data_IF_700893307130
#
_entry.id   IF_700893307130
#
_cell.length_a   1.000
_cell.length_b   1.000
_cell.length_c   1.000
_cell.angle_alpha   90.00
_cell.angle_beta   90.00
_cell.angle_gamma   90.00
#
_symmetry.space_group_name_H-M   'P 1'
#
loop_
_entity.id
_entity.type
_entity.pdbx_description
1 polymer ?
#
# COMPACT_ATOMS: atom_id res chain seq x y z
N UNK A 1 -28.98 8.42 26.44
CA UNK A 1 -27.54 8.80 25.63
C UNK A 1 -27.49 8.58 23.59
N UNK A 2 -26.83 9.58 23.20
CA UNK A 2 -26.90 10.26 21.82
C UNK A 2 -26.59 8.99 20.74
N UNK A 3 -26.62 8.76 19.51
CA UNK A 3 -25.77 7.88 18.82
C UNK A 3 -24.35 8.50 18.75
N UNK A 4 -23.89 9.82 18.74
CA UNK A 4 -22.57 10.04 18.77
C UNK A 4 -21.71 9.36 20.30
N UNK A 5 -22.31 10.01 21.34
CA UNK A 5 -21.45 8.78 22.71
C UNK A 5 -21.85 8.09 22.92
N UNK A 6 -22.86 7.08 22.28
CA UNK A 6 -22.38 5.33 21.86
C UNK A 6 -21.45 4.88 21.20
N UNK A 7 -20.91 6.03 20.09
CA UNK A 7 -20.17 5.70 19.35
C UNK A 7 -18.90 6.18 19.83
N UNK A 8 -18.68 6.73 21.01
CA UNK A 8 -17.34 7.22 21.38
C UNK A 8 -17.11 6.47 22.81
N UNK A 9 -17.91 5.83 22.89
CA UNK A 9 -17.91 5.07 24.12
C UNK A 9 -17.83 3.37 23.35
N UNK A 10 -17.63 3.30 21.96
CA UNK A 10 -17.29 1.95 21.56
C UNK A 10 -16.05 2.35 20.94
N UNK A 11 -15.46 3.57 21.04
CA UNK A 11 -14.31 3.95 20.15
C UNK A 11 -13.60 3.91 21.50
N UNK A 12 -13.75 4.57 22.50
CA UNK A 12 -12.86 4.28 24.21
C UNK A 12 -12.45 2.41 24.28
N UNK A 13 -13.48 1.85 24.22
CA UNK A 13 -13.80 0.83 24.82
C UNK A 13 -13.09 -0.40 23.69
N UNK A 14 -12.39 0.21 22.64
CA UNK A 14 -11.59 -0.81 21.34
C UNK A 14 -12.66 -1.43 20.60
N UNK A 15 -14.19 -1.50 21.16
CA UNK A 15 -14.96 -2.15 19.95
C UNK A 15 -14.74 -2.00 18.49
N UNK A 16 -14.81 -2.93 18.11
CA UNK A 16 -14.65 -2.67 16.09
C UNK A 16 -16.10 -1.96 15.92
N UNK A 17 -16.22 -1.00 15.12
CA UNK A 17 -17.28 -0.66 14.02
C UNK A 17 -17.92 -1.43 12.86
N UNK A 18 -18.22 -1.66 13.08
CA UNK A 18 -18.88 -3.23 11.92
C UNK A 18 -19.96 -2.14 10.61
N UNK A 19 -20.07 -2.94 9.43
CA UNK A 19 -21.21 -2.11 8.25
C UNK A 19 -22.22 -1.81 9.05
N UNK A 20 -22.96 -2.59 9.58
CA UNK A 20 -24.44 -2.03 10.00
C UNK A 20 -24.56 -0.90 11.26
N UNK A 21 -23.15 -0.56 12.31
CA UNK A 21 -23.34 0.05 12.83
C UNK A 21 -23.54 1.30 12.74
N UNK A 22 -24.39 2.27 13.58
CA UNK A 22 -23.96 3.58 13.29
C UNK A 22 -23.21 4.07 13.57
N UNK A 23 -22.31 5.27 12.53
CA UNK A 23 -21.52 5.84 12.59
C UNK A 23 -21.71 7.48 12.02
N UNK A 24 -20.57 8.84 12.78
CA UNK A 24 -20.68 9.96 12.35
C UNK A 24 -20.90 9.86 10.52
N UNK A 25 -21.30 10.57 9.96
CA UNK A 25 -21.21 10.79 8.38
C UNK A 25 -19.59 11.46 8.25
N UNK A 26 -19.24 11.69 8.86
CA UNK A 26 -17.79 12.34 8.79
C UNK A 26 -16.34 11.33 9.12
N UNK A 27 -16.59 10.28 9.74
CA UNK A 27 -16.31 8.84 9.91
C UNK A 27 -16.61 7.95 8.98
N UNK A 28 -17.93 7.98 8.49
CA UNK A 28 -17.91 6.99 7.23
C UNK A 28 -17.39 7.95 5.65
N UNK A 29 -17.41 9.40 5.92
CA UNK A 29 -16.64 9.55 4.06
C UNK A 29 -15.30 9.81 4.43
N UNK A 30 -14.59 9.80 5.81
CA UNK A 30 -12.67 9.65 5.84
C UNK A 30 -12.40 8.63 5.03
N UNK A 31 -13.39 7.27 5.81
CA UNK A 31 -12.82 5.71 5.34
C UNK A 31 -13.49 5.45 4.26
N UNK A 32 -14.10 5.87 3.32
CA UNK A 32 -14.22 5.83 1.86
C UNK A 32 -13.24 6.64 1.63
N UNK A 33 -12.71 7.90 1.85
CA UNK A 33 -11.54 8.69 1.34
C UNK A 33 -10.14 8.14 1.42
N UNK A 34 -10.01 6.93 2.92
CA UNK A 34 -8.99 6.90 2.85
C UNK A 34 -8.92 5.38 2.46
N UNK A 35 -9.96 4.56 2.49
CA UNK A 35 -9.47 3.25 2.55
C UNK A 35 -9.89 2.84 0.58
N UNK A 36 -10.45 4.18 -0.55
CA UNK A 36 -10.12 4.27 -1.57
C UNK A 36 -8.91 4.47 -2.27
N UNK A 37 -8.38 5.84 -1.58
CA UNK A 37 -7.19 5.81 -1.93
C UNK A 37 -6.43 4.60 -1.59
N UNK A 38 -6.10 4.03 -0.34
CA UNK A 38 -5.26 2.96 -0.61
C UNK A 38 -5.79 1.99 -1.61
N UNK A 39 -6.89 1.80 -2.17
CA UNK A 39 -7.20 0.84 -2.93
C UNK A 39 -6.62 1.30 -4.28
N UNK A 40 -6.73 2.62 -4.61
CA UNK A 40 -6.18 3.07 -5.96
C UNK A 40 -4.61 2.84 -6.01
N UNK A 41 -4.12 3.24 -4.09
CA UNK A 41 -2.34 3.05 -4.17
C UNK A 41 -2.18 1.68 -4.52
N UNK A 42 -2.88 0.09 -4.84
CA UNK A 42 -2.23 -1.19 -4.80
C UNK A 42 -2.31 -1.02 -6.35
N UNK A 43 -3.39 -0.78 -6.74
CA UNK A 43 -3.32 -0.72 -8.58
C UNK A 43 -2.24 -0.09 -9.45
N UNK A 44 -2.12 1.69 -8.53
CA UNK A 44 -1.04 2.56 -9.44
C UNK A 44 0.21 1.80 -9.47
N UNK A 45 0.47 1.47 -8.02
CA UNK A 45 1.33 1.06 -7.34
C UNK A 45 2.42 -0.75 -8.60
N UNK A 46 1.37 -1.06 -9.04
CA UNK A 46 1.77 -2.13 -10.54
C UNK A 46 2.35 -1.51 -11.44
N UNK A 47 2.10 -0.65 -11.32
CA UNK A 47 2.82 0.27 -12.89
C UNK A 47 4.23 0.57 -12.57
N UNK A 48 4.82 1.14 -11.92
CA UNK A 48 6.36 1.05 -11.89
C UNK A 48 6.82 -0.11 -11.54
N UNK A 49 6.32 -0.84 -11.24
CA UNK A 49 7.02 -2.60 -11.22
C UNK A 49 6.54 -3.05 -12.53
N UNK A 50 5.38 -2.90 -12.61
CA UNK A 50 5.34 -3.44 -13.61
C UNK A 50 5.96 -2.97 -15.34
N UNK A 51 6.61 -2.21 -15.36
CA UNK A 51 7.76 -1.45 -16.20
C UNK A 51 8.92 -2.71 -16.30
N UNK A 52 9.09 -3.52 -15.57
CA UNK A 52 11.02 -4.28 -15.23
C UNK A 52 10.16 -5.64 -15.21
N UNK A 53 8.68 -6.02 -15.52
CA UNK A 53 8.81 -7.39 -15.49
C UNK A 53 9.53 -8.13 -17.02
N UNK A 54 9.52 -7.78 -17.64
CA UNK A 54 9.92 -7.97 -19.31
C UNK A 54 11.26 -7.97 -18.84
N UNK A 55 12.17 -7.16 -18.45
CA UNK A 55 13.04 -7.08 -18.02
C UNK A 55 14.02 -7.32 -17.34
N UNK A 56 13.21 -8.38 -16.06
CA UNK A 56 14.00 -8.34 -14.62
C UNK A 56 15.54 -9.67 -15.55
N UNK A 57 16.42 -9.53 -14.29
CA UNK A 57 17.74 -9.93 -15.28
C UNK A 57 17.46 -11.51 -14.95
N UNK A 58 17.11 -12.34 -14.15
CA UNK A 58 16.93 -13.47 -13.99
C UNK A 58 15.27 -13.66 -13.70
N UNK A 59 15.15 -14.87 -14.64
CA UNK A 59 13.86 -15.61 -14.23
C UNK A 59 13.31 -15.86 -12.69
N UNK A 60 14.13 -16.05 -12.02
CA UNK A 60 14.10 -16.06 -10.70
C UNK A 60 13.16 -14.86 -9.74
N UNK A 61 14.03 -13.91 -10.50
CA UNK A 61 13.32 -12.58 -9.81
C UNK A 61 12.10 -11.86 -10.61
N UNK A 62 12.14 -12.67 -11.74
CA UNK A 62 10.91 -12.25 -13.10
C UNK A 62 10.03 -12.91 -12.02
N UNK A 63 9.63 -14.13 -11.78
CA UNK A 63 8.49 -14.68 -11.22
C UNK A 63 7.91 -14.19 -10.07
N UNK A 64 9.33 -13.91 -9.02
CA UNK A 64 8.94 -13.34 -7.98
C UNK A 64 8.22 -12.15 -8.17
N UNK A 65 8.64 -11.11 -8.86
CA UNK A 65 8.14 -9.71 -9.43
C UNK A 65 6.46 -10.40 -9.74
N UNK A 66 6.32 -10.81 -10.60
CA UNK A 66 5.20 -11.16 -11.32
C UNK A 66 4.00 -11.82 -9.82
N UNK A 67 4.69 -12.51 -8.87
CA UNK A 67 3.80 -13.02 -7.93
C UNK A 67 3.61 -11.88 -6.89
N UNK A 68 4.32 -10.81 -6.49
CA UNK A 68 4.29 -9.74 -5.97
C UNK A 68 3.41 -8.45 -6.42
N UNK A 69 3.41 -8.54 -8.08
CA UNK A 69 2.37 -7.49 -8.91
C UNK A 69 0.93 -8.12 -8.79
N UNK A 70 0.77 -9.21 -9.24
CA UNK A 70 -0.38 -10.57 -8.69
C UNK A 70 -0.90 -10.13 -7.86
N UNK A 71 -0.24 -10.01 -6.72
CA UNK A 71 -1.02 -10.04 -4.82
C UNK A 71 -1.13 -8.31 -5.17
N UNK A 72 -0.66 -7.76 -5.43
CA UNK A 72 -1.41 -5.89 -5.39
C UNK A 72 -2.46 -5.99 -6.00
N UNK A 73 -3.17 -6.67 -6.92
CA UNK A 73 -3.97 -6.21 -7.68
C UNK A 73 -5.45 -7.19 -6.42
N UNK A 74 -4.64 -8.38 -5.78
CA UNK A 74 -5.80 -9.02 -4.80
C UNK A 74 -5.88 -8.12 -3.65
N UNK A 75 -5.36 -7.64 -3.22
CA UNK A 75 -4.70 -6.40 -2.19
C UNK A 75 -6.24 -5.46 -2.46
N UNK A 76 -6.20 -4.51 -4.02
CA UNK A 76 -6.54 -3.59 -4.05
C UNK A 76 -7.94 -4.15 -4.65
N UNK A 77 -8.04 -5.27 -4.55
CA UNK A 77 -9.77 -6.28 -4.42
C UNK A 77 -10.00 -5.85 -3.05
N UNK A 78 -9.31 -6.34 -2.06
CA UNK A 78 -9.71 -6.80 -0.62
C UNK A 78 -10.03 -5.17 0.17
N UNK A 79 -9.36 -4.44 -0.30
CA UNK A 79 -9.34 -2.56 -0.08
C UNK A 79 -10.75 -2.34 -1.02
N UNK A 80 -11.55 -2.51 -2.16
CA UNK A 80 -12.48 -1.52 -2.70
C UNK A 80 -13.45 -2.75 -1.87
N UNK A 81 -13.33 -3.72 -1.67
CA UNK A 81 -14.59 -4.90 -1.11
C UNK A 81 -14.44 -4.34 0.57
N UNK A 82 -13.29 -3.96 1.41
CA UNK A 82 -13.87 -3.10 2.64
C UNK A 82 -14.53 -1.70 2.47
N UNK A 83 -14.12 -0.79 1.72
CA UNK A 83 -14.53 0.53 1.32
C UNK A 83 -16.14 0.46 0.77
N UNK A 84 -16.77 -0.69 0.11
CA UNK A 84 -17.76 -0.84 -0.52
C UNK A 84 -18.49 -0.83 0.80
N UNK A 85 -18.19 -1.43 2.09
CA UNK A 85 -19.39 -2.20 2.88
C UNK A 85 -19.66 -0.50 3.64
N UNK A 86 -19.37 0.70 3.38
CA UNK A 86 -19.55 1.75 4.02
C UNK A 86 -20.31 2.35 3.05
N UNK A 87 -20.89 2.21 2.13
CA UNK A 87 -22.10 2.08 0.99
C UNK A 87 -21.55 3.16 -0.21
N UNK A 88 -20.50 3.08 -1.05
CA UNK A 88 -19.54 3.71 -2.15
C UNK A 88 -19.65 2.64 -2.96
N UNK A 89 -19.72 3.04 -3.86
CA UNK A 89 -19.05 1.78 -5.08
C UNK A 89 -17.85 2.01 -5.52
N UNK A 90 -17.48 0.86 -6.19
CA UNK A 90 -15.54 0.94 -6.68
C UNK A 90 -15.51 1.77 -7.75
N UNK A 91 -16.69 1.64 -8.49
CA UNK A 91 -16.59 1.67 -9.99
C UNK A 91 -16.37 3.82 -9.88
N UNK A 92 -17.19 4.59 -8.99
CA UNK A 92 -16.93 5.53 -8.64
C UNK A 92 -15.98 6.56 -8.01
N UNK A 93 -15.34 5.28 -7.01
CA UNK A 93 -14.21 5.77 -6.61
C UNK A 93 -13.27 5.72 -7.41
N UNK A 94 -13.38 4.91 -8.27
CA UNK A 94 -11.94 4.16 -9.10
C UNK A 94 -12.45 5.60 -10.44
N UNK A 95 -13.40 6.13 -10.88
CA UNK A 95 -13.44 7.22 -11.81
C UNK A 95 -13.31 8.36 -11.25
N UNK A 96 -13.28 8.40 -9.70
CA UNK A 96 -12.79 9.73 -9.02
C UNK A 96 -11.40 9.89 -9.59
N UNK A 97 -10.60 9.00 -9.33
CA UNK A 97 -8.82 8.65 -9.36
C UNK A 97 -8.42 8.99 -10.69
N UNK A 98 -9.19 8.64 -11.69
CA UNK A 98 -9.03 8.79 -13.39
C UNK A 98 -8.98 10.49 -13.38
N UNK A 99 -10.31 10.72 -13.07
CA UNK A 99 -10.65 12.22 -12.73
C UNK A 99 -9.71 13.27 -11.79
N UNK A 100 -8.68 12.49 -11.53
CA UNK A 100 -7.82 13.43 -10.36
C UNK A 100 -8.71 13.40 -9.20
N UNK A 101 -9.60 13.45 -8.61
CA UNK A 101 -10.23 13.82 -7.61
C UNK A 101 -9.97 13.01 -6.07
N UNK A 102 -9.80 12.27 -6.40
CA UNK A 102 -9.32 11.29 -5.55
C UNK A 102 -7.54 10.49 -5.47
N UNK A 103 -6.58 10.66 -4.48
CA UNK A 103 -5.25 10.47 -4.94
C UNK A 103 -5.02 8.99 -4.41
N UNK A 104 -3.94 8.23 -4.63
CA UNK A 104 -3.26 7.26 -4.86
C UNK A 104 -1.66 8.16 -4.04
N UNK A 105 -0.99 6.86 -3.50
CA UNK A 105 0.16 7.29 -2.74
C UNK A 105 1.25 7.63 -3.63
N UNK A 106 1.99 8.70 -2.81
CA UNK A 106 3.07 10.15 -3.79
C UNK A 106 3.94 9.09 -4.28
N UNK A 107 4.19 7.76 -3.70
CA UNK A 107 5.64 7.28 -4.09
C UNK A 107 5.77 6.68 -5.44
N UNK A 108 4.07 6.65 -6.10
CA UNK A 108 4.03 5.66 -7.07
C UNK A 108 4.20 6.63 -8.38
N UNK A 109 4.56 7.82 -8.07
CA UNK A 109 4.63 9.26 -9.39
C UNK A 109 6.56 8.96 -9.95
N UNK A 110 7.17 8.14 -9.18
CA UNK A 110 8.78 7.87 -9.15
C UNK A 110 8.64 6.75 -10.35
N UNK A 111 9.61 7.50 -10.92
CA UNK A 111 10.13 6.22 -12.47
C UNK A 111 11.00 5.36 -11.69
N UNK A 112 10.99 4.60 -12.08
CA UNK A 112 11.71 3.16 -12.40
C UNK A 112 12.88 2.87 -13.20
N UNK A 113 13.79 3.64 -13.32
CA UNK A 113 15.21 3.99 -14.19
C UNK A 113 16.29 2.79 -14.56
N UNK A 114 16.16 2.04 -13.29
CA UNK A 114 17.00 0.53 -13.51
C UNK A 114 16.42 -0.07 -12.72
N UNK A 115 16.98 -1.71 -12.61
CA UNK A 115 16.43 -2.79 -11.66
C UNK A 115 16.76 -2.79 -10.45
N UNK A 116 17.64 -1.88 -9.63
CA UNK A 116 18.15 -2.01 -8.77
C UNK A 116 16.76 -0.79 -8.12
N UNK A 117 15.60 -0.11 -8.51
CA UNK A 117 15.04 0.48 -8.46
C UNK A 117 13.58 -0.68 -7.75
N UNK A 118 13.42 -1.81 -8.49
CA UNK A 118 12.39 -2.76 -8.15
C UNK A 118 13.27 -3.16 -6.87
N UNK A 119 14.22 -3.97 -6.40
CA UNK A 119 14.54 -4.02 -5.26
C UNK A 119 14.96 -3.27 -4.16
N UNK A 120 14.50 -1.95 -4.46
CA UNK A 120 14.78 -0.69 -3.70
C UNK A 120 13.11 -0.44 -3.26
N UNK A 121 11.99 -0.44 -4.25
CA UNK A 121 10.63 0.07 -4.11
C UNK A 121 10.62 -1.41 -3.11
N UNK A 122 10.80 -2.84 -3.32
CA UNK A 122 9.98 -3.93 -2.63
C UNK A 122 10.66 -4.02 -1.08
N UNK A 123 11.77 -3.13 -1.30
CA UNK A 123 12.53 -3.24 0.30
C UNK A 123 12.34 -1.86 1.05
N UNK A 124 12.45 -0.40 0.89
CA UNK A 124 12.12 0.12 1.18
C UNK A 124 10.62 1.26 1.54
N UNK A 125 9.87 0.63 0.25
CA UNK A 125 8.98 1.61 -0.10
C UNK A 125 8.11 0.87 0.41
N UNK A 126 7.72 -0.79 0.39
CA UNK A 126 7.22 -2.30 0.95
C UNK A 126 7.42 -1.60 2.45
N UNK A 127 8.67 -1.50 2.71
CA UNK A 127 8.97 -1.53 4.28
C UNK A 127 8.36 -0.35 5.24
N UNK A 128 8.01 1.04 4.63
CA UNK A 128 7.45 2.08 4.88
C UNK A 128 5.94 1.82 4.92
N UNK A 129 5.35 0.82 3.53
CA UNK A 129 3.79 0.57 3.68
C UNK A 129 3.89 -0.40 4.95
N UNK A 130 4.57 -1.29 4.92
CA UNK A 130 4.08 -2.35 6.28
C UNK A 130 4.21 -1.57 7.39
N UNK A 131 4.84 -0.86 8.06
CA UNK A 131 4.90 0.13 8.91
C UNK A 131 3.36 0.95 9.39
N UNK A 132 3.24 1.31 8.13
CA UNK A 132 1.37 1.77 8.05
C UNK A 132 0.74 1.36 8.57
N UNK A 133 0.54 0.40 7.46
CA UNK A 133 -0.31 -1.18 7.42
C UNK A 133 -0.35 -1.94 8.93
N UNK A 134 0.68 -2.23 9.21
CA UNK A 134 0.72 -2.69 10.46
C UNK A 134 -0.10 -2.28 11.36
N UNK A 135 0.49 -1.06 11.67
CA UNK A 135 -0.28 0.10 12.36
C UNK A 135 -2.08 0.20 12.51
N UNK A 136 -2.56 -0.19 10.90
CA UNK A 136 -3.87 -0.03 11.01
C UNK A 136 -4.52 -1.52 11.14
N UNK A 137 -3.62 -2.43 10.98
CA UNK A 137 -4.07 -3.66 11.86
C UNK A 137 -5.41 -3.40 12.82
N UNK A 138 -5.21 -2.36 13.83
CA UNK A 138 -6.07 -2.07 14.89
C UNK A 138 -7.32 -1.11 14.69
N UNK A 139 -6.85 -0.52 13.34
CA UNK A 139 -7.85 0.85 13.08
C UNK A 139 -9.35 0.51 13.47
N UNK A 140 -10.13 1.35 14.07
CA UNK A 140 -11.34 1.36 14.31
C UNK A 140 -12.66 0.05 13.57
N UNK A 141 -12.39 0.71 12.29
CA UNK A 141 -13.18 0.07 11.41
C UNK A 141 -12.72 -1.78 10.84
N UNK A 142 -14.12 -2.21 11.29
CA UNK A 142 -13.52 -4.26 11.55
C UNK A 142 -13.34 -4.62 9.88
N UNK A 143 -14.09 -4.20 8.93
CA UNK A 143 -13.94 -4.80 7.52
C UNK A 143 -12.31 -4.26 7.59
N UNK A 144 -12.03 -2.92 7.22
CA UNK A 144 -10.46 -2.41 7.49
C UNK A 144 -9.45 -3.17 8.07
N UNK A 145 -9.73 -3.36 9.50
CA UNK A 145 -8.76 -4.20 9.91
C UNK A 145 -8.47 -5.57 9.84
N UNK A 146 -9.57 -6.00 9.45
CA UNK A 146 -9.60 -7.49 8.67
C UNK A 146 -8.92 -7.38 7.71
N UNK A 147 -9.14 -6.59 6.38
CA UNK A 147 -8.16 -6.60 5.10
C UNK A 147 -6.50 -6.54 5.23
N UNK A 148 -6.27 -5.31 6.34
CA UNK A 148 -5.00 -4.94 6.57
C UNK A 148 -4.41 -6.32 7.40
N UNK A 149 -5.08 -7.03 7.86
CA UNK A 149 -4.07 -8.17 8.64
C UNK A 149 -4.13 -9.16 7.83
N UNK A 150 -4.98 -9.03 6.52
CA UNK A 150 -4.22 -10.03 5.51
C UNK A 150 -3.35 -10.00 5.07
N UNK A 151 -3.36 -8.42 4.17
CA UNK A 151 -2.59 -7.70 3.50
C UNK A 151 -0.94 -7.86 3.88
N UNK A 152 -1.01 -7.58 4.99
CA UNK A 152 0.23 -7.48 5.97
C UNK A 152 0.86 -8.85 5.39
N UNK A 153 -0.01 -9.98 6.11
CA UNK A 153 0.74 -11.50 6.12
C UNK A 153 1.42 -11.67 4.67
N UNK A 154 0.59 -11.09 3.13
CA UNK A 154 1.16 -11.28 1.70
C UNK A 154 2.37 -10.45 1.55
N UNK A 155 2.18 -9.03 1.83
CA UNK A 155 3.29 -7.89 1.49
C UNK A 155 4.54 -8.32 2.55
N UNK A 156 4.38 -8.84 3.87
CA UNK A 156 6.03 -9.14 4.48
C UNK A 156 6.95 -10.24 3.54
N UNK A 157 6.24 -10.94 3.11
CA UNK A 157 7.04 -11.78 2.38
C UNK A 157 8.12 -11.54 1.05
N UNK A 158 7.04 -10.71 0.19
CA UNK A 158 7.47 -9.50 -0.72
C UNK A 158 8.21 -8.79 -0.37
N UNK A 159 8.20 -8.39 0.58
CA UNK A 159 9.04 -7.41 1.12
C UNK A 159 10.47 -7.94 1.30
N UNK A 160 11.07 -9.15 1.84
CA UNK A 160 11.49 -9.63 2.06
C UNK A 160 12.51 -9.96 1.11
N UNK A 161 11.90 -10.48 -0.17
CA UNK A 161 12.34 -10.66 -1.61
C UNK A 161 12.67 -9.60 -2.12
N UNK A 162 12.16 -8.25 -1.65
CA UNK A 162 12.95 -7.04 -2.00
C UNK A 162 14.60 -6.34 -1.77
N UNK A 163 14.13 -6.77 -0.16
CA UNK A 163 15.58 -6.50 0.42
C UNK A 163 16.37 -8.11 0.02
N UNK A 164 16.29 -8.99 -0.48
CA UNK A 164 17.09 -10.13 -0.55
C UNK A 164 17.92 -9.75 -2.31
N UNK A 165 17.39 -9.04 -3.12
CA UNK A 165 17.19 -8.51 -4.64
C UNK A 165 18.36 -7.33 -4.36
N UNK A 166 18.53 -6.61 -3.39
CA UNK A 166 18.86 -5.59 -2.95
C UNK A 166 20.13 -5.88 -2.43
N UNK A 167 20.35 -7.47 -1.62
CA UNK A 167 21.78 -7.49 -0.78
C UNK A 167 22.52 -8.48 -2.01
N UNK A 168 21.60 -9.15 -2.83
CA UNK A 168 22.82 -9.53 -4.54
C UNK A 168 23.00 -8.28 -5.29
N UNK A 169 22.67 -7.50 -5.01
CA UNK A 169 23.46 -6.39 -5.67
C UNK A 169 24.62 -5.61 -4.89
N UNK A 170 24.49 -5.55 -3.58
CA UNK A 170 25.27 -5.02 -2.50
C UNK A 170 26.61 -5.88 -2.57
N UNK A 171 26.02 -7.41 -2.31
CA UNK A 171 27.08 -8.43 -2.68
C UNK A 171 28.07 -8.59 -3.77
N UNK A 172 27.44 -8.03 -4.97
CA UNK A 172 27.87 -8.17 -6.35
C UNK A 172 29.23 -7.10 -6.74
N UNK A 173 29.34 -6.97 -7.78
CA UNK A 173 30.73 -5.91 -8.63
C UNK A 173 29.81 -4.77 -8.22
N UNK A 174 31.18 -3.54 -8.59
CA UNK A 174 31.00 -2.20 -8.29
C UNK A 174 29.92 -1.47 -9.16
N UNK A 175 29.51 -2.16 -10.19
CA UNK A 175 28.30 -1.07 -10.88
C UNK A 175 27.24 -1.96 -10.41
N UNK A 176 27.12 -2.78 -9.79
CA UNK A 176 25.70 -3.19 -9.22
C UNK A 176 25.23 -2.61 -8.06
N UNK A 177 26.53 -2.55 -7.22
CA UNK A 177 26.81 -1.55 -6.03
C UNK A 177 26.43 -0.22 -6.12
N UNK A 178 26.73 0.38 -7.21
CA UNK A 178 26.39 2.02 -7.48
C UNK A 178 25.13 1.69 -7.92
N UNK A 179 24.71 0.96 -9.15
CA UNK A 179 22.99 0.91 -9.18
C UNK A 179 22.17 1.03 -7.72
N UNK A 180 22.62 0.08 -6.83
CA UNK A 180 21.69 -0.01 -5.77
C UNK A 180 21.95 1.55 -4.77
N UNK A 181 22.91 2.03 -5.06
CA UNK A 181 22.93 2.98 -4.35
C UNK A 181 22.56 4.82 -4.75
N UNK A 182 22.68 4.38 -6.14
CA UNK A 182 21.26 5.48 -7.13
C UNK A 182 20.12 5.30 -7.01
N UNK A 183 19.57 3.94 -6.84
CA UNK A 183 18.26 3.71 -6.33
C UNK A 183 17.95 4.50 -5.01
N UNK A 184 18.63 3.93 -3.70
CA UNK A 184 18.66 4.24 -2.67
C UNK A 184 18.47 6.02 -2.62
N UNK A 185 19.00 6.37 -3.28
CA UNK A 185 19.48 8.03 -3.22
C UNK A 185 18.20 8.46 -3.29
N UNK A 186 17.74 7.93 -4.90
CA UNK A 186 16.61 8.43 -5.01
C UNK A 186 15.42 8.39 -4.66
N UNK A 187 14.95 6.87 -3.36
CA UNK A 187 13.57 6.45 -3.40
C UNK A 187 13.69 6.61 -2.03
N UNK A 188 15.01 7.01 -1.07
CA UNK A 188 14.91 7.26 0.39
C UNK A 188 13.98 8.20 0.62
N UNK A 189 14.20 9.27 0.21
CA UNK A 189 13.27 10.93 0.81
C UNK A 189 12.11 10.17 0.20
N UNK A 190 10.94 9.84 -0.73
CA UNK A 190 10.28 9.51 -1.42
C UNK A 190 9.79 8.61 -0.27
N UNK A 191 10.23 7.38 -0.16
CA UNK A 191 9.68 6.60 0.37
C UNK A 191 9.63 7.23 2.43
N UNK A 192 10.31 7.99 2.86
CA UNK A 192 9.86 9.36 4.00
C UNK A 192 8.55 9.70 4.03
N UNK A 193 8.42 10.40 2.53
CA UNK A 193 6.99 11.14 2.66
C UNK A 193 5.73 10.42 2.30
N UNK A 194 5.53 8.75 2.24
CA UNK A 194 5.00 7.87 2.39
C UNK A 194 3.70 8.22 3.94
N UNK A 195 4.45 8.17 4.81
CA UNK A 195 3.98 8.76 6.03
C UNK A 195 3.02 9.77 6.45
N UNK A 196 3.63 10.69 5.40
CA UNK A 196 2.42 12.09 5.14
C UNK A 196 3.03 13.29 6.15
N UNK A 197 2.38 14.53 5.79
CA UNK A 197 3.00 15.45 6.44
C UNK A 197 3.10 15.41 7.97
N UNK A 198 3.60 16.49 8.57
CA UNK A 198 3.97 16.87 10.14
C UNK A 198 2.79 17.02 10.43
N UNK A 199 2.15 17.39 11.60
CA UNK A 199 1.52 16.95 12.62
C UNK A 199 1.79 18.44 13.32
#
# INVERSE_FOLDING_TARGET
MTEEQRFDQRIAQETAIEPQDWMPDAYRKTLIRQIGQHAHSEIVGMLPEGNWITRAPTLRRKAILLAKVQDEAGHGLYLYSAAETLGCAREDLYQKMLDGQMKYSSIFNYPTLSWADIGVIGWLVDGAAIVNQVALCRTSYGPYARAMVKICKEESFHQRQGFEACMALAQGNDAQRQMLQDAINRFWWPALMMFGPKR
#
